data_IF_529801289372
#
_entry.id   IF_529801289372
#
_cell.length_a   1.000
_cell.length_b   1.000
_cell.length_c   1.000
_cell.angle_alpha   90.00
_cell.angle_beta   90.00
_cell.angle_gamma   90.00
#
_symmetry.space_group_name_H-M   'P 1'
#
loop_
_entity.id
_entity.type
_entity.pdbx_description
1 polymer ?
#
# COMPACT_ATOMS: atom_id res chain seq x y z
N UNK A 1 0.40 -11.80 -4.89
CA UNK A 1 -0.96 -11.75 -4.97
C UNK A 1 -2.12 -12.12 -6.26
N UNK A 2 -2.69 -13.19 -6.33
CA UNK A 2 -3.67 -13.71 -6.73
C UNK A 2 -4.73 -12.82 -7.41
N UNK A 3 -5.28 -12.35 -8.19
CA UNK A 3 -6.33 -11.85 -9.26
C UNK A 3 -7.84 -11.92 -7.80
N UNK A 4 -7.82 -13.42 -7.59
CA UNK A 4 -8.50 -13.38 -6.22
C UNK A 4 -8.44 -12.57 -5.15
N UNK A 5 -7.54 -12.43 -5.02
CA UNK A 5 -6.82 -11.74 -3.48
C UNK A 5 -7.37 -10.44 -3.79
N UNK A 6 -7.13 -9.77 -5.26
CA UNK A 6 -7.10 -7.98 -5.22
C UNK A 6 -8.79 -8.19 -5.34
N UNK A 7 -9.48 -8.96 -5.59
CA UNK A 7 -11.39 -8.77 -5.43
C UNK A 7 -11.65 -8.79 -4.55
N UNK A 8 -11.05 -9.45 -3.66
CA UNK A 8 -11.33 -9.65 -2.27
C UNK A 8 -11.45 -8.13 -1.67
N UNK A 9 -10.04 -7.87 -1.88
CA UNK A 9 -9.55 -6.61 -1.27
C UNK A 9 -10.25 -5.43 -1.95
N UNK A 10 -10.72 -5.33 -2.90
CA UNK A 10 -11.35 -4.07 -3.41
C UNK A 10 -13.00 -4.54 -2.93
N UNK A 11 -13.41 -5.52 -2.70
CA UNK A 11 -15.21 -5.51 -2.35
C UNK A 11 -14.82 -5.22 -0.36
N UNK A 12 -13.84 -5.33 0.04
CA UNK A 12 -13.47 -5.28 1.19
C UNK A 12 -13.31 -3.22 1.07
N UNK A 13 -12.76 -3.01 0.78
CA UNK A 13 -12.18 -1.58 0.63
C UNK A 13 -13.98 -0.59 0.23
N UNK A 14 -14.29 -1.14 -0.85
CA UNK A 14 -15.74 -0.70 -0.98
C UNK A 14 -16.98 -0.91 0.21
N UNK A 15 -17.16 -1.83 1.10
CA UNK A 15 -18.05 -2.05 2.02
C UNK A 15 -17.12 -1.46 3.21
N UNK A 16 -15.79 -1.04 3.34
CA UNK A 16 -15.40 -0.12 4.75
C UNK A 16 -15.89 1.09 4.89
N UNK A 17 -15.94 1.83 3.87
CA UNK A 17 -16.37 3.13 3.97
C UNK A 17 -15.19 3.84 4.65
N UNK A 18 -13.66 3.32 4.76
CA UNK A 18 -12.97 4.06 4.96
C UNK A 18 -11.96 4.17 3.81
N UNK A 19 -10.85 5.09 3.88
CA UNK A 19 -9.90 5.09 3.26
C UNK A 19 -9.18 3.85 2.56
N UNK A 20 -9.00 3.43 1.22
CA UNK A 20 -8.91 2.08 0.77
C UNK A 20 -7.60 1.37 1.13
N UNK A 21 -7.38 0.74 1.67
CA UNK A 21 -6.29 -0.74 2.06
C UNK A 21 -5.27 -1.03 0.77
N UNK A 22 -6.27 -1.03 -0.29
CA UNK A 22 -5.71 -1.32 -1.96
C UNK A 22 -4.27 -0.67 -2.23
N UNK A 23 -4.54 0.70 -1.66
CA UNK A 23 -3.69 1.86 -2.45
C UNK A 23 -2.37 1.50 -2.09
N UNK A 24 -2.21 1.19 -0.42
CA UNK A 24 -1.16 0.93 0.29
C UNK A 24 -0.65 -0.12 -0.28
N UNK A 25 -0.97 -1.17 0.19
CA UNK A 25 -0.82 -2.60 -0.67
C UNK A 25 -0.29 -2.85 -2.24
N UNK A 26 -0.52 -1.87 -3.20
CA UNK A 26 -0.33 -1.55 -4.09
C UNK A 26 1.37 -0.52 -4.08
N UNK A 27 1.07 0.34 -3.69
CA UNK A 27 2.39 0.98 -3.45
C UNK A 27 3.96 0.11 -2.64
N UNK A 28 3.67 -0.64 -1.94
CA UNK A 28 4.76 -1.51 -1.10
C UNK A 28 4.73 -2.36 -2.17
N UNK A 29 3.96 -2.89 -3.40
CA UNK A 29 4.21 -3.98 -3.78
C UNK A 29 5.50 -3.43 -5.29
N UNK A 30 4.66 -2.10 -5.82
CA UNK A 30 5.58 -1.20 -6.84
C UNK A 30 6.91 -0.93 -6.07
N UNK A 31 7.06 -0.66 -4.78
CA UNK A 31 8.00 0.20 -4.09
C UNK A 31 9.19 -0.84 -4.20
N UNK A 32 8.63 -1.89 -3.68
CA UNK A 32 9.47 -3.46 -3.59
C UNK A 32 9.85 -4.05 -4.86
N UNK A 33 9.21 -3.99 -6.20
CA UNK A 33 9.53 -4.22 -7.37
C UNK A 33 10.94 -3.55 -7.91
N UNK A 34 10.16 -2.07 -7.95
CA UNK A 34 11.42 -1.12 -8.42
C UNK A 34 12.68 -1.33 -7.69
N UNK A 35 12.72 -0.82 -6.02
CA UNK A 35 13.76 -0.50 -5.57
C UNK A 35 14.04 -1.98 -4.56
N UNK A 36 13.61 -2.99 -4.06
CA UNK A 36 14.17 -4.21 -3.69
C UNK A 36 13.42 -4.15 -2.38
N UNK A 37 13.78 -4.85 -0.87
CA UNK A 37 13.56 -4.40 0.14
C UNK A 37 13.85 -3.26 1.06
N UNK A 38 15.24 -2.73 0.72
CA UNK A 38 15.72 -2.07 1.35
C UNK A 38 14.54 -0.31 0.91
N UNK A 39 14.12 -0.45 -0.73
CA UNK A 39 13.37 0.95 -0.73
C UNK A 39 11.75 0.59 -0.19
N UNK A 40 11.60 -0.85 0.09
CA UNK A 40 9.93 -1.17 0.77
C UNK A 40 10.56 -0.63 2.52
N UNK A 41 11.31 -1.47 3.06
CA UNK A 41 11.53 -0.95 5.00
C UNK A 41 11.52 0.54 4.84
N UNK A 42 12.26 1.18 3.91
CA UNK A 42 12.07 2.96 4.39
C UNK A 42 11.32 3.35 4.14
N UNK A 43 9.92 2.93 2.82
CA UNK A 43 8.93 3.51 2.75
C UNK A 43 7.52 3.00 3.91
N UNK A 44 7.82 2.08 4.41
CA UNK A 44 7.86 1.96 5.68
C UNK A 44 7.82 2.46 6.79
N UNK A 45 8.78 3.22 6.85
CA UNK A 45 9.61 4.39 8.02
C UNK A 45 8.55 5.60 7.61
N UNK A 46 8.70 5.76 6.49
CA UNK A 46 8.01 6.88 6.26
C UNK A 46 6.57 6.97 5.77
N UNK A 47 5.70 6.31 5.94
CA UNK A 47 4.23 6.65 5.89
C UNK A 47 3.56 7.75 6.75
N UNK A 48 4.43 7.85 7.99
CA UNK A 48 4.25 9.30 8.56
C UNK A 48 5.05 10.25 8.61
N UNK A 49 6.15 10.25 7.54
CA UNK A 49 6.61 11.03 7.39
C UNK A 49 5.95 12.36 6.52
N UNK A 50 4.97 11.51 5.69
CA UNK A 50 4.20 12.16 4.39
C UNK A 50 3.15 13.90 5.44
N UNK A 51 3.01 13.45 6.37
CA UNK A 51 2.34 14.61 7.14
C UNK A 51 3.61 15.27 7.81
N UNK A 52 4.83 15.38 7.31
CA UNK A 52 5.53 16.40 7.87
C UNK A 52 6.38 16.96 7.12
N UNK A 53 5.92 17.49 6.31
CA UNK A 53 6.32 18.54 5.10
C UNK A 53 5.73 19.42 5.43
N UNK A 54 6.30 20.79 5.37
CA UNK A 54 5.64 21.97 5.69
C UNK A 54 5.16 23.16 4.45
#
# INVERSE_FOLDING_TARGET
>A
MSIEEINALEEEDKNSGKAPRAQYVLAEQVTRLVHGEEGCRRQNVLPNACSAVP
#
